data_IF_683719213689
#
_entry.id   IF_683719213689
#
_cell.length_a   1.000
_cell.length_b   1.000
_cell.length_c   1.000
_cell.angle_alpha   90.00
_cell.angle_beta   90.00
_cell.angle_gamma   90.00
#
_symmetry.space_group_name_H-M   'P 1'
#
loop_
_entity.id
_entity.type
_entity.pdbx_description
1 polymer ?
#
# COMPACT_ATOMS: atom_id res chain seq x y z
N UNK A 1 -3.93 -15.95 0.68
CA UNK A 1 -3.63 -15.11 -0.48
C UNK A 1 -2.92 -15.97 -1.00
N UNK A 2 -3.14 -16.50 -2.22
CA UNK A 2 -2.89 -17.99 -2.93
C UNK A 2 -1.49 -17.43 -3.81
N UNK A 3 -0.31 -17.83 -3.48
CA UNK A 3 1.09 -17.51 -4.60
C UNK A 3 1.09 -18.33 -5.88
N UNK A 4 1.17 -17.69 -6.98
CA UNK A 4 1.04 -17.98 -8.74
C UNK A 4 1.85 -19.24 -8.17
N UNK A 5 1.38 -20.27 -8.92
CA UNK A 5 1.28 -21.80 -8.58
C UNK A 5 2.31 -21.77 -10.20
N UNK A 6 3.37 -22.83 -10.05
CA UNK A 6 4.03 -23.61 -11.46
C UNK A 6 3.47 -24.70 -11.70
N UNK A 7 2.54 -24.96 -12.66
CA UNK A 7 1.29 -26.32 -12.49
C UNK A 7 2.60 -27.41 -13.42
N UNK A 8 3.43 -26.88 -13.97
CA UNK A 8 4.45 -27.63 -15.28
C UNK A 8 5.74 -28.25 -14.62
N UNK A 9 5.96 -27.62 -13.23
CA UNK A 9 7.17 -27.40 -12.37
C UNK A 9 8.55 -27.21 -13.67
N UNK A 10 8.33 -26.47 -14.28
CA UNK A 10 9.25 -25.92 -15.59
C UNK A 10 10.21 -24.77 -14.89
N UNK A 11 9.39 -24.01 -13.96
CA UNK A 11 9.86 -22.53 -13.17
C UNK A 11 11.76 -23.09 -13.15
N UNK A 12 12.72 -22.38 -14.05
CA UNK A 12 14.30 -22.56 -14.12
C UNK A 12 14.57 -21.69 -12.94
N UNK A 13 14.16 -20.78 -12.37
CA UNK A 13 14.84 -19.69 -11.45
C UNK A 13 13.63 -20.14 -10.09
N UNK A 14 13.83 -21.26 -9.53
CA UNK A 14 12.66 -21.44 -8.17
C UNK A 14 13.07 -20.81 -6.89
N UNK A 15 14.51 -20.13 -6.90
CA UNK A 15 14.60 -19.31 -5.60
C UNK A 15 14.08 -18.23 -5.20
N UNK A 16 13.40 -17.59 -6.66
CA UNK A 16 12.83 -15.90 -6.59
C UNK A 16 11.17 -16.72 -6.07
N UNK A 17 10.81 -15.70 -4.88
CA UNK A 17 9.09 -15.71 -4.33
C UNK A 17 8.45 -15.52 -6.14
N UNK A 18 7.22 -16.31 -5.95
CA UNK A 18 6.14 -15.87 -6.59
C UNK A 18 5.57 -14.68 -6.52
N UNK A 19 4.36 -14.09 -7.16
CA UNK A 19 3.73 -13.11 -6.58
C UNK A 19 2.25 -13.74 -6.48
N UNK A 20 1.90 -13.06 -5.58
CA UNK A 20 0.05 -13.75 -5.54
C UNK A 20 -0.72 -13.70 -7.05
N UNK A 21 -1.21 -15.02 -6.86
CA UNK A 21 -2.05 -15.47 -8.13
C UNK A 21 -3.11 -14.48 -8.26
N UNK A 22 -3.68 -14.16 -6.82
CA UNK A 22 -5.23 -13.14 -7.40
C UNK A 22 -5.42 -12.15 -6.87
N UNK A 23 -5.92 -10.77 -7.33
CA UNK A 23 -6.15 -9.79 -6.52
C UNK A 23 -6.47 -10.13 -4.90
N UNK A 24 -6.47 -9.05 -4.47
CA UNK A 24 -6.94 -9.04 -2.61
C UNK A 24 -8.29 -9.04 -2.74
N UNK A 25 -8.78 -9.75 -2.11
CA UNK A 25 -10.40 -9.92 -1.61
C UNK A 25 -10.42 -8.52 -1.15
N UNK A 26 -12.60 -8.31 -1.55
CA UNK A 26 -12.42 -6.75 -0.77
C UNK A 26 -12.83 -6.82 0.75
N UNK A 27 -13.43 -8.37 0.88
CA UNK A 27 -13.73 -8.52 2.70
C UNK A 27 -12.33 -8.31 3.51
N UNK A 28 -11.12 -8.80 2.64
CA UNK A 28 -9.65 -8.68 3.39
C UNK A 28 -9.14 -7.04 3.24
N UNK A 29 -9.52 -6.13 2.47
CA UNK A 29 -8.89 -4.87 2.06
C UNK A 29 -9.71 -4.05 2.78
N UNK A 30 -11.14 -4.08 3.16
CA UNK A 30 -12.04 -3.19 3.79
C UNK A 30 -12.74 -4.15 5.35
N UNK A 31 -12.34 -3.81 6.03
CA UNK A 31 -12.41 -4.03 7.56
C UNK A 31 -13.38 -2.93 8.42
N UNK A 32 -14.98 -3.16 8.48
CA UNK A 32 -15.49 -1.75 9.17
C UNK A 32 -15.28 -0.32 8.22
N UNK A 33 -15.85 -0.67 6.91
CA UNK A 33 -15.65 0.12 6.06
C UNK A 33 -13.81 1.37 6.03
N UNK A 34 -13.00 0.73 6.70
CA UNK A 34 -11.88 1.22 6.50
C UNK A 34 -10.29 0.55 5.95
N UNK A 35 -9.94 0.99 4.79
CA UNK A 35 -8.89 0.51 4.23
C UNK A 35 -7.67 -0.24 5.35
N UNK A 36 -7.90 -1.65 5.32
CA UNK A 36 -6.34 -2.41 5.76
C UNK A 36 -5.02 -2.04 5.50
N UNK A 37 -4.29 -1.00 5.85
CA UNK A 37 -3.50 -0.42 5.22
C UNK A 37 -2.16 -1.50 5.12
N UNK A 38 -2.08 -2.32 6.49
CA UNK A 38 -0.91 -3.19 6.87
C UNK A 38 -1.03 -4.29 5.48
N UNK A 39 -1.91 -5.21 5.54
CA UNK A 39 -2.09 -5.94 4.66
C UNK A 39 -2.16 -5.60 3.05
N UNK A 40 -2.73 -4.28 2.99
CA UNK A 40 -2.48 -3.56 1.47
C UNK A 40 -0.90 -3.41 0.91
N UNK A 41 -0.06 -3.09 2.39
CA UNK A 41 0.86 -3.01 2.23
C UNK A 41 1.93 -4.36 1.68
N UNK A 42 1.96 -4.67 2.73
CA UNK A 42 2.24 -6.58 2.41
C UNK A 42 2.21 -7.61 0.75
N UNK A 43 0.37 -6.73 0.36
CA UNK A 43 0.36 -7.36 -0.52
C UNK A 43 0.85 -6.89 -1.82
N UNK A 44 0.83 -5.41 -2.36
CA UNK A 44 1.68 -4.63 -2.62
C UNK A 44 3.12 -5.37 -2.90
N UNK A 45 3.71 -4.98 -1.75
CA UNK A 45 5.08 -5.65 -1.73
C UNK A 45 5.61 -6.44 -2.53
N UNK A 46 4.56 -7.77 -2.36
CA UNK A 46 4.90 -9.28 -3.06
C UNK A 46 4.16 -9.30 -4.64
N UNK A 47 3.88 -7.67 -5.20
CA UNK A 47 3.47 -7.51 -6.18
C UNK A 47 2.04 -7.62 -6.71
N UNK A 48 1.35 -8.04 -5.50
CA UNK A 48 0.11 -8.35 -5.17
C UNK A 48 -0.66 -7.19 -6.45
N UNK A 49 -2.09 -7.67 -6.62
CA UNK A 49 -2.69 -6.58 -7.31
C UNK A 49 -4.42 -6.72 -6.22
N UNK A 50 -4.77 -5.24 -6.73
CA UNK A 50 -6.08 -5.05 -6.45
C UNK A 50 -7.21 -4.89 -7.21
N UNK A 51 -8.48 -4.80 -7.43
CA UNK A 51 -9.10 -4.73 -8.53
C UNK A 51 -9.80 -2.95 -8.81
N UNK A 52 -9.69 -2.58 -9.84
CA UNK A 52 -9.99 -1.70 -10.38
C UNK A 52 -11.11 -1.22 -9.68
N UNK A 53 -12.42 -1.35 -8.88
CA UNK A 53 -13.30 -0.75 -8.14
C UNK A 53 -12.42 -1.04 -6.70
N UNK A 54 -11.67 -1.36 -6.70
CA UNK A 54 -11.15 -1.17 -5.07
C UNK A 54 -10.54 0.29 -5.26
N UNK A 55 -9.81 -0.14 -6.31
CA UNK A 55 -8.94 1.09 -6.20
C UNK A 55 -9.82 2.24 -6.30
N UNK A 56 -10.57 2.48 -7.42
CA UNK A 56 -11.32 3.60 -7.16
C UNK A 56 -12.07 4.14 -6.14
N UNK A 57 -12.63 3.14 -5.25
CA UNK A 57 -12.74 3.41 -3.65
C UNK A 57 -12.07 3.90 -2.85
N UNK A 58 -10.89 3.52 -2.87
CA UNK A 58 -9.91 4.57 -2.12
C UNK A 58 -9.26 5.54 -2.74
N UNK A 59 -9.18 5.52 -3.80
CA UNK A 59 -8.80 7.14 -4.46
C UNK A 59 -10.04 8.13 -3.83
N UNK A 60 -11.11 7.67 -4.03
CA UNK A 60 -12.56 8.28 -4.18
C UNK A 60 -12.41 8.68 -2.63
N UNK A 61 -12.19 7.86 -1.28
CA UNK A 61 -12.36 7.93 0.27
C UNK A 61 -10.86 8.83 0.50
N UNK A 62 -9.59 8.97 -0.33
CA UNK A 62 -8.77 9.63 -0.32
C UNK A 62 -9.07 11.04 -0.58
N UNK A 63 -9.84 11.29 -1.93
CA UNK A 63 -9.95 12.93 -1.93
C UNK A 63 -11.06 13.40 -1.36
N UNK A 64 -11.91 12.47 -0.84
CA UNK A 64 -13.09 12.98 0.06
C UNK A 64 -12.27 14.09 1.70
N UNK A 65 -11.09 13.16 1.96
CA UNK A 65 -10.24 13.82 2.79
C UNK A 65 -9.29 15.16 2.25
N UNK A 66 -8.57 14.87 1.21
CA UNK A 66 -7.73 15.79 0.87
C UNK A 66 -8.81 16.85 -0.09
N UNK A 67 -10.25 16.98 -0.19
CA UNK A 67 -10.99 18.17 -0.89
C UNK A 67 -11.52 18.73 0.29
N UNK A 68 -11.25 18.51 1.54
CA UNK A 68 -11.77 19.59 2.65
C UNK A 68 -10.51 20.21 2.95
N UNK A 69 -9.40 20.10 2.89
CA UNK A 69 -8.05 20.56 3.20
C UNK A 69 -8.05 21.77 2.76
N UNK A 70 -7.23 23.40 3.16
CA UNK A 70 -7.06 23.92 2.88
C UNK A 70 -5.94 24.14 1.75
N UNK A 71 -5.49 25.31 0.99
CA UNK A 71 -4.51 25.58 0.44
C UNK A 71 -3.14 25.37 1.30
N UNK A 72 -2.95 25.76 2.39
CA UNK A 72 -2.18 25.86 3.21
C UNK A 72 -2.44 24.88 4.19
N UNK A 73 -1.73 24.21 4.53
CA UNK A 73 -1.93 22.92 5.90
C UNK A 73 -0.48 23.87 7.06
N UNK A 74 -1.21 23.81 8.54
CA UNK A 74 -0.44 24.00 9.31
C UNK A 74 -0.37 22.60 10.15
N UNK A 75 0.82 22.21 10.63
CA UNK A 75 1.11 21.23 11.27
C UNK A 75 2.48 21.64 12.22
N UNK A 76 1.91 20.59 13.47
CA UNK A 76 2.71 21.16 14.37
C UNK A 76 3.96 19.99 14.65
N UNK A 77 5.17 20.17 15.34
CA UNK A 77 6.19 19.12 15.30
C UNK A 77 5.91 18.36 16.81
N UNK A 78 6.31 17.01 16.46
CA UNK A 78 7.23 16.35 15.79
C UNK A 78 6.51 15.90 14.44
N UNK A 79 7.49 15.73 13.44
CA UNK A 79 6.72 15.30 11.72
C UNK A 79 7.68 14.73 11.43
N UNK A 80 7.73 13.38 10.43
CA UNK A 80 8.54 13.01 9.52
C UNK A 80 8.21 13.78 7.94
N UNK A 81 9.29 14.43 7.15
CA UNK A 81 8.90 15.11 6.06
C UNK A 81 9.94 14.51 4.90
N UNK A 82 9.22 13.96 4.08
CA UNK A 82 9.74 13.31 2.48
C UNK A 82 9.19 13.93 1.84
N UNK A 83 10.08 14.05 0.63
CA UNK A 83 10.55 14.24 -0.32
C UNK A 83 9.84 13.80 -1.54
N UNK A 84 10.13 13.39 -2.82
CA UNK A 84 10.03 13.24 -4.04
C UNK A 84 9.49 11.53 -3.82
N UNK A 85 8.92 11.12 -4.07
CA UNK A 85 8.63 9.67 -4.49
C UNK A 85 8.84 8.62 -5.68
N UNK A 86 8.32 9.36 -6.82
CA UNK A 86 8.22 8.69 -8.22
C UNK A 86 7.79 7.56 -8.53
N UNK A 87 6.79 6.79 -7.75
CA UNK A 87 6.28 5.52 -7.87
C UNK A 87 7.61 4.32 -7.55
N UNK A 88 8.36 4.86 -6.41
CA UNK A 88 9.50 3.60 -6.24
C UNK A 88 8.88 3.27 -4.65
N UNK A 89 7.70 2.39 -4.78
CA UNK A 89 7.36 1.66 -4.09
C UNK A 89 8.08 0.83 -2.86
N UNK A 90 9.00 0.09 -3.44
CA UNK A 90 10.09 -1.10 -2.68
C UNK A 90 11.02 0.26 -1.80
N UNK A 91 11.18 1.51 -2.38
CA UNK A 91 12.30 2.94 -1.76
C UNK A 91 11.16 3.74 -0.45
N UNK A 92 9.87 3.67 -0.79
CA UNK A 92 8.55 4.26 0.43
C UNK A 92 8.92 3.21 1.07
N UNK A 93 8.90 1.75 0.71
CA UNK A 93 8.95 1.24 2.43
C UNK A 93 9.47 1.42 3.40
N UNK A 94 10.76 1.49 2.66
CA UNK A 94 12.47 2.01 3.50
C UNK A 94 11.93 3.57 4.28
N UNK A 95 11.59 4.78 3.55
CA UNK A 95 11.26 5.22 4.06
C UNK A 95 10.22 5.66 4.96
N UNK A 96 9.45 4.43 4.94
CA UNK A 96 8.28 4.69 6.34
C UNK A 96 8.93 3.29 7.67
N UNK A 97 9.84 2.56 7.43
CA UNK A 97 10.44 1.86 8.08
C UNK A 97 11.55 3.01 8.76
N UNK A 98 12.47 3.71 8.34
CA UNK A 98 13.59 4.91 9.21
C UNK A 98 11.98 5.72 9.63
N UNK A 99 11.43 6.43 8.90
CA UNK A 99 10.78 7.40 9.48
C UNK A 99 9.96 7.12 10.82
N UNK A 100 9.33 6.21 11.20
CA UNK A 100 8.75 5.13 12.30
C UNK A 100 7.23 4.85 11.94
N UNK A 101 6.16 4.17 12.68
CA UNK A 101 5.06 3.47 12.21
C UNK A 101 4.01 5.37 12.29
N UNK A 102 3.41 5.11 10.90
CA UNK A 102 2.78 6.17 10.81
C UNK A 102 1.20 6.14 11.81
N UNK A 103 0.90 5.32 12.51
CA UNK A 103 0.37 5.18 13.52
C UNK A 103 0.70 5.87 14.60
N UNK A 104 2.06 6.12 15.03
CA UNK A 104 2.48 6.78 16.07
C UNK A 104 3.28 8.04 15.78
N UNK A 105 3.42 8.38 14.22
CA UNK A 105 3.86 9.74 14.12
C UNK A 105 3.09 10.85 13.01
N UNK A 106 4.04 11.72 12.92
CA UNK A 106 3.05 13.13 11.82
C UNK A 106 3.91 12.35 10.49
N UNK A 107 3.51 12.68 8.75
CA UNK A 107 4.36 12.62 7.96
C UNK A 107 3.10 13.94 7.38
N UNK A 108 4.82 14.19 6.38
CA UNK A 108 4.48 15.32 5.23
C UNK A 108 5.44 15.38 4.15
#
# INVERSE_FOLDING_TARGET
>A
MDLLKDPKGDRQVNTIPTPPHRPLSEELLFIDDKPNWKLLKEHLFKEGRITKSQLMKLVDMCNYHLKNEGNVIYVDDPLTVVGDIHGQYYDLMKVLEMGGDPEQGKYV
#
